data_IF_786600912847
#
_entry.id   IF_786600912847
#
_cell.length_a   1.000
_cell.length_b   1.000
_cell.length_c   1.000
_cell.angle_alpha   90.00
_cell.angle_beta   90.00
_cell.angle_gamma   90.00
#
_symmetry.space_group_name_H-M   'P 1'
#
loop_
_entity.id
_entity.type
_entity.pdbx_description
1 polymer ?
#
# COMPACT_ATOMS: atom_id res chain seq x y z
N UNK A 1 14.43 19.29 3.50
CA UNK A 1 13.70 18.11 4.56
C UNK A 1 12.17 18.28 4.30
N UNK A 2 11.29 17.35 4.07
CA UNK A 2 10.02 17.17 3.75
C UNK A 2 9.25 16.87 5.17
N UNK A 3 8.41 18.07 5.52
CA UNK A 3 8.05 17.93 6.84
C UNK A 3 7.47 16.52 6.69
N UNK A 4 7.67 15.84 7.40
CA UNK A 4 6.74 14.64 7.60
C UNK A 4 5.52 14.97 7.90
N UNK A 5 4.29 14.65 7.49
CA UNK A 5 2.94 15.22 7.79
C UNK A 5 2.67 13.55 8.86
N UNK A 6 2.34 14.15 10.42
CA UNK A 6 1.85 13.14 11.00
C UNK A 6 0.53 13.03 10.65
N UNK A 7 0.78 11.39 10.73
CA UNK A 7 -0.94 10.37 10.48
C UNK A 7 -1.15 10.24 11.67
N UNK A 8 -2.70 10.65 12.01
CA UNK A 8 -3.33 10.20 13.29
C UNK A 8 -4.28 9.00 13.23
N UNK A 9 -4.38 8.24 14.16
CA UNK A 9 -5.03 6.80 13.67
C UNK A 9 -6.01 6.78 14.79
N UNK A 10 -7.13 6.40 14.38
CA UNK A 10 -8.39 6.51 15.04
C UNK A 10 -9.05 4.94 14.65
N UNK A 11 -9.37 4.27 15.91
CA UNK A 11 -10.44 3.26 15.90
C UNK A 11 -11.76 3.28 15.66
N UNK A 12 -12.49 2.57 15.02
CA UNK A 12 -13.98 3.01 14.29
C UNK A 12 -14.79 2.01 15.40
N UNK A 13 -14.41 1.21 16.22
CA UNK A 13 -14.86 0.21 17.32
C UNK A 13 -14.45 0.15 18.27
N UNK A 14 -14.72 -0.60 19.20
CA UNK A 14 -13.86 -1.00 20.52
C UNK A 14 -13.42 -1.54 19.87
N UNK A 15 -13.55 -2.97 19.26
CA UNK A 15 -13.07 -4.51 18.64
C UNK A 15 -11.60 -3.85 17.89
N UNK A 16 -11.53 -3.15 17.22
CA UNK A 16 -10.49 -2.19 16.30
C UNK A 16 -9.54 -1.58 17.53
N UNK A 17 -9.93 -1.46 18.35
CA UNK A 17 -8.74 -0.45 19.16
C UNK A 17 -7.32 -0.85 19.59
N UNK A 18 -7.28 -2.31 19.54
CA UNK A 18 -5.61 -2.81 19.90
C UNK A 18 -5.22 -3.40 18.86
N UNK A 19 -5.56 -2.88 17.51
CA UNK A 19 -4.97 -3.16 15.97
C UNK A 19 -4.96 -1.65 15.64
N UNK A 20 -5.88 -0.67 16.12
CA UNK A 20 -5.24 0.83 16.19
C UNK A 20 -4.08 1.18 17.09
N UNK A 21 -4.00 0.63 18.35
CA UNK A 21 -2.51 0.69 19.20
C UNK A 21 -1.46 -0.18 18.26
N UNK A 22 -1.76 -0.59 17.39
CA UNK A 22 -0.42 -1.55 17.22
C UNK A 22 0.17 -0.56 16.05
N UNK A 23 -0.97 0.00 14.84
CA UNK A 23 -0.19 0.69 14.23
C UNK A 23 0.12 2.10 14.56
N UNK A 24 -0.58 2.85 15.56
CA UNK A 24 -0.21 3.76 16.30
C UNK A 24 1.49 3.96 16.56
N UNK A 25 1.55 2.73 17.25
CA UNK A 25 3.14 2.33 17.64
C UNK A 25 3.96 2.99 16.40
N UNK A 26 3.26 2.05 15.57
CA UNK A 26 4.53 2.04 13.92
C UNK A 26 4.44 3.00 13.47
N UNK A 27 3.77 3.69 13.67
CA UNK A 27 3.35 5.24 13.20
C UNK A 27 4.24 6.65 14.07
N UNK A 28 4.26 6.20 15.43
CA UNK A 28 4.93 7.19 16.61
C UNK A 28 4.18 7.71 16.80
N UNK A 29 2.83 7.72 17.24
CA UNK A 29 1.15 8.34 17.54
C UNK A 29 0.58 7.76 17.76
N UNK A 30 -0.06 8.26 18.94
CA UNK A 30 -1.44 7.64 19.51
C UNK A 30 -2.83 7.14 19.35
N UNK A 31 -3.29 6.34 19.15
CA UNK A 31 -4.84 5.69 18.58
C UNK A 31 -5.68 6.28 19.77
N UNK A 32 -7.02 7.04 18.74
CA UNK A 32 -8.01 7.94 19.25
C UNK A 32 -9.60 6.81 19.29
N UNK A 33 -10.28 6.61 19.94
CA UNK A 33 -11.27 6.17 19.93
C UNK A 33 -12.36 7.05 19.42
N UNK A 34 -12.07 8.10 19.45
CA UNK A 34 -12.73 9.24 18.93
C UNK A 34 -12.19 9.47 17.37
N UNK A 35 -13.14 9.76 16.49
CA UNK A 35 -12.92 9.59 15.04
C UNK A 35 -12.62 12.00 14.69
N UNK A 36 -13.46 11.92 15.71
CA UNK A 36 -13.46 13.81 15.58
C UNK A 36 -12.86 14.51 16.55
N UNK A 37 -11.74 13.67 17.45
CA UNK A 37 -10.98 14.47 18.31
C UNK A 37 -9.46 14.45 17.50
N UNK A 38 -9.52 14.08 16.43
CA UNK A 38 -7.82 14.15 15.22
C UNK A 38 -8.02 14.94 14.50
N UNK A 39 -6.98 15.65 13.76
CA UNK A 39 -6.96 16.74 12.61
C UNK A 39 -6.03 15.84 11.84
N UNK A 40 -6.16 16.36 10.69
CA UNK A 40 -4.85 16.46 9.33
C UNK A 40 -5.41 14.72 8.95
N UNK A 41 -4.25 13.64 8.41
CA UNK A 41 -4.15 13.00 7.94
C UNK A 41 -4.63 11.69 9.04
N UNK A 42 -5.51 11.21 8.98
CA UNK A 42 -6.56 9.85 9.87
C UNK A 42 -6.33 8.65 9.07
N UNK A 43 -5.52 7.77 9.65
CA UNK A 43 -5.87 5.97 9.61
C UNK A 43 -6.83 5.92 10.29
N UNK A 44 -7.74 5.23 9.49
CA UNK A 44 -9.47 4.94 10.17
C UNK A 44 -8.92 2.95 9.93
N UNK A 45 -9.20 2.84 11.53
CA UNK A 45 -8.90 1.25 11.43
C UNK A 45 -9.97 0.69 11.89
N UNK A 46 -10.54 -0.90 10.85
CA UNK A 46 -11.67 -0.97 11.50
C UNK A 46 -11.20 -3.10 11.64
N UNK A 47 -12.17 -3.49 11.94
CA UNK A 47 -12.00 -4.96 11.96
C UNK A 47 -11.09 -5.32 10.35
N UNK A 48 -12.06 -5.09 9.54
CA UNK A 48 -11.60 -5.87 7.73
C UNK A 48 -10.87 -4.86 7.05
N UNK A 49 -11.16 -3.81 7.58
CA UNK A 49 -10.34 -2.78 6.44
C UNK A 49 -9.78 -0.93 7.20
N UNK A 50 -8.91 -0.85 6.66
CA UNK A 50 -7.92 0.23 6.96
C UNK A 50 -8.44 1.57 5.89
N UNK A 51 -8.91 2.53 6.06
CA UNK A 51 -9.04 3.84 4.94
C UNK A 51 -8.04 5.08 5.59
N UNK A 52 -7.60 5.79 4.53
CA UNK A 52 -6.97 7.07 4.70
C UNK A 52 -7.71 8.50 4.60
N UNK A 53 -8.11 8.96 5.74
CA UNK A 53 -9.01 10.20 5.47
C UNK A 53 -8.13 11.42 5.70
N UNK A 54 -8.21 12.42 5.11
CA UNK A 54 -8.31 14.20 4.98
C UNK A 54 -9.17 14.52 6.29
N UNK A 55 -9.21 14.96 7.68
CA UNK A 55 -9.87 15.51 8.26
C UNK A 55 -9.90 17.17 7.68
N UNK A 56 -8.83 17.68 7.14
CA UNK A 56 -8.97 18.91 6.77
C UNK A 56 -9.86 19.07 5.60
N UNK A 57 -10.29 18.05 4.48
CA UNK A 57 -10.86 17.93 3.72
C UNK A 57 -11.96 17.23 3.66
N UNK A 58 -13.18 17.23 4.52
CA UNK A 58 -14.26 16.75 4.89
C UNK A 58 -15.11 16.31 4.11
N UNK A 59 -14.96 16.67 2.75
CA UNK A 59 -15.85 16.04 1.53
C UNK A 59 -14.85 15.53 0.64
N UNK A 60 -14.16 15.20 0.78
CA UNK A 60 -13.13 14.43 0.15
C UNK A 60 -13.63 13.10 0.88
N UNK A 61 -13.49 11.49 -0.22
CA UNK A 61 -13.83 10.21 0.18
C UNK A 61 -12.78 9.72 0.35
N UNK A 62 -12.40 8.94 1.50
CA UNK A 62 -11.32 7.85 2.62
C UNK A 62 -10.64 6.93 1.59
N UNK A 63 -9.56 7.55 1.31
CA UNK A 63 -8.60 6.05 0.47
C UNK A 63 -8.87 4.92 1.08
N UNK A 64 -9.02 4.02 0.21
CA UNK A 64 -9.13 2.47 0.98
C UNK A 64 -8.38 1.84 -0.36
N UNK A 65 -7.72 0.42 -0.43
CA UNK A 65 -7.28 -0.42 -1.25
C UNK A 65 -8.07 -1.25 -1.41
N UNK A 66 -8.51 -0.94 -3.07
CA UNK A 66 -8.96 -2.20 -3.58
C UNK A 66 -8.24 -3.44 -4.40
N UNK A 67 -8.51 -4.46 -3.82
CA UNK A 67 -7.29 -5.43 -3.84
C UNK A 67 -8.00 -6.75 -5.23
N UNK A 68 -9.47 -6.12 -5.50
CA UNK A 68 -10.01 -6.88 -6.69
C UNK A 68 -10.08 -5.95 -7.81
N UNK A 69 -9.65 -4.38 -8.09
CA UNK A 69 -9.54 -3.53 -9.37
C UNK A 69 -8.92 -4.15 -9.72
N UNK A 70 -9.28 -4.34 -10.99
CA UNK A 70 -8.92 -4.85 -12.46
C UNK A 70 -8.16 -4.03 -13.49
N UNK A 71 -6.89 -4.00 -14.06
CA UNK A 71 -6.70 -3.03 -15.10
C UNK A 71 -7.34 -4.09 -16.55
N UNK A 72 -8.60 -3.13 -16.99
CA UNK A 72 -8.85 -3.96 -18.39
C UNK A 72 -8.07 -3.23 -19.09
N UNK A 73 -7.11 -4.08 -19.98
CA UNK A 73 -6.53 -3.62 -21.40
C UNK A 73 -7.40 -4.76 -22.59
N UNK A 74 -8.12 -3.99 -23.55
CA UNK A 74 -7.95 -4.70 -24.46
C UNK A 74 -7.04 -5.97 -25.05
N UNK A 75 -7.00 -6.40 -25.63
CA UNK A 75 -5.85 -7.68 -26.20
C UNK A 75 -5.21 -7.25 -27.31
N UNK A 76 -3.96 -7.12 -27.08
CA UNK A 76 -2.77 -6.55 -27.83
C UNK A 76 -2.52 -5.06 -27.27
N UNK A 77 -2.95 -4.63 -26.60
CA UNK A 77 -2.63 -2.80 -26.07
C UNK A 77 -2.52 -3.10 -24.37
N UNK A 78 -2.34 -4.09 -24.04
CA UNK A 78 -1.47 -4.32 -22.83
C UNK A 78 0.10 -4.19 -22.92
N UNK A 79 0.41 -2.32 -22.60
CA UNK A 79 1.16 -1.70 -22.26
C UNK A 79 2.10 -1.82 -21.48
N UNK A 80 1.37 -2.18 -20.18
CA UNK A 80 2.06 -3.07 -19.14
C UNK A 80 2.66 -4.26 -19.40
N UNK A 81 1.41 -5.62 -19.82
CA UNK A 81 1.90 -6.48 -20.12
C UNK A 81 3.21 -6.72 -21.25
N UNK A 82 3.45 -5.92 -22.37
CA UNK A 82 4.76 -6.11 -23.10
C UNK A 82 5.73 -5.49 -22.43
N UNK A 83 5.81 -4.31 -21.45
CA UNK A 83 6.82 -3.85 -20.69
C UNK A 83 7.19 -4.94 -19.83
N UNK A 84 6.60 -6.09 -19.48
CA UNK A 84 7.01 -6.96 -18.15
C UNK A 84 7.71 -8.10 -19.10
N UNK A 85 7.34 -7.95 -20.24
CA UNK A 85 7.70 -9.80 -21.19
C UNK A 85 7.17 -10.59 -20.65
N UNK A 86 6.84 -11.60 -21.59
CA UNK A 86 6.61 -12.91 -21.48
C UNK A 86 6.85 -13.52 -20.77
N UNK A 87 8.13 -13.49 -20.27
CA UNK A 87 8.86 -14.65 -19.43
C UNK A 87 9.17 -14.56 -17.42
N UNK A 88 8.65 -13.05 -17.74
CA UNK A 88 8.46 -11.94 -16.57
C UNK A 88 7.63 -13.75 -15.40
N UNK A 89 8.65 -13.57 -14.28
CA UNK A 89 7.49 -14.43 -13.27
C UNK A 89 7.66 -13.53 -11.57
N UNK A 90 8.91 -12.67 -11.31
CA UNK A 90 8.87 -12.13 -10.78
C UNK A 90 8.92 -10.27 -11.04
N UNK A 91 9.05 -10.00 -9.99
CA UNK A 91 8.97 -8.23 -9.55
C UNK A 91 9.27 -7.42 -8.40
N UNK A 92 10.26 -7.19 -8.63
CA UNK A 92 9.80 -5.81 -7.49
C UNK A 92 9.53 -4.67 -8.12
N UNK A 93 8.11 -4.01 -7.53
CA UNK A 93 7.71 -3.31 -7.32
C UNK A 93 8.19 -2.10 -6.55
N UNK A 94 9.53 -1.02 -6.98
CA UNK A 94 9.99 0.08 -6.17
C UNK A 94 9.18 1.45 -5.77
N UNK A 95 8.15 1.55 -6.10
CA UNK A 95 7.56 2.69 -5.95
C UNK A 95 6.07 2.30 -5.61
N UNK A 96 5.75 1.24 -4.54
CA UNK A 96 4.48 0.50 -4.60
C UNK A 96 3.26 1.34 -4.37
N UNK A 97 3.09 2.12 -3.57
CA UNK A 97 2.47 3.26 -3.21
C UNK A 97 1.16 2.40 -2.12
N UNK A 98 0.06 2.77 -2.66
CA UNK A 98 -1.42 1.92 -2.60
C UNK A 98 -1.38 0.59 -3.27
N UNK A 99 -0.69 0.17 -4.26
CA UNK A 99 -0.52 -1.34 -4.86
C UNK A 99 -1.32 -1.33 -5.98
N UNK A 100 -1.70 -0.29 -6.79
CA UNK A 100 -2.98 -0.34 -7.88
C UNK A 100 -1.99 -1.70 -9.17
N UNK A 101 -0.70 -1.70 -9.20
CA UNK A 101 0.15 -2.45 -10.15
C UNK A 101 0.58 -3.44 -9.59
N UNK A 102 1.13 -3.25 -8.59
CA UNK A 102 1.40 -4.71 -7.31
C UNK A 102 0.18 -5.63 -7.45
N UNK A 103 -1.13 -5.53 -7.18
CA UNK A 103 -1.83 -6.27 -6.74
C UNK A 103 -2.30 -6.93 -8.25
N UNK A 104 -2.17 -6.27 -9.57
CA UNK A 104 -2.09 -6.44 -11.00
C UNK A 104 -1.21 -7.66 -11.73
N UNK A 105 0.05 -7.36 -10.98
CA UNK A 105 0.95 -8.14 -11.09
C UNK A 105 0.72 -10.04 -10.13
N UNK A 106 0.28 -9.35 -9.29
CA UNK A 106 -0.30 -10.73 -8.04
C UNK A 106 -1.37 -11.62 -8.90
N UNK A 107 -2.09 -10.72 -9.73
CA UNK A 107 -3.56 -11.50 -10.34
C UNK A 107 -2.70 -12.25 -11.48
N UNK A 108 -1.88 -11.77 -12.29
CA UNK A 108 -1.03 -12.39 -13.45
C UNK A 108 -0.26 -13.54 -13.36
N UNK A 109 -0.51 -13.94 -11.99
CA UNK A 109 0.47 -14.53 -11.66
C UNK A 109 1.91 -14.75 -11.38
N UNK A 110 2.41 -13.44 -10.74
CA UNK A 110 3.75 -12.53 -10.43
C UNK A 110 4.15 -12.79 -8.79
N UNK A 111 5.10 -13.50 -8.84
CA UNK A 111 5.46 -13.12 -7.53
C UNK A 111 5.99 -11.78 -6.86
N UNK A 112 6.07 -10.96 -6.16
CA UNK A 112 6.19 -9.57 -5.77
C UNK A 112 6.76 -8.91 -4.57
N UNK A 113 7.98 -8.28 -4.41
CA UNK A 113 8.37 -7.62 -3.48
C UNK A 113 8.36 -6.33 -3.84
N UNK A 114 6.74 -5.66 -3.02
CA UNK A 114 6.51 -4.39 -3.06
C UNK A 114 7.07 -3.49 -2.11
N UNK A 115 7.60 -2.66 -2.17
CA UNK A 115 8.53 -1.86 -1.69
C UNK A 115 8.20 0.08 -1.28
N UNK A 116 7.55 0.39 -0.20
CA UNK A 116 6.89 1.32 0.10
C UNK A 116 7.50 2.04 1.13
N UNK A 117 7.69 3.48 0.87
CA UNK A 117 8.57 4.41 1.79
C UNK A 117 7.61 5.35 3.18
N UNK A 118 6.84 5.10 2.58
CA UNK A 118 5.18 5.58 3.20
C UNK A 118 5.41 4.79 4.31
N UNK A 119 5.41 4.93 5.53
CA UNK A 119 4.89 4.29 6.23
C UNK A 119 2.97 3.79 6.65
N UNK A 120 2.48 4.89 6.37
CA UNK A 120 0.88 4.54 6.32
C UNK A 120 0.54 4.03 4.80
N UNK A 121 1.43 3.89 4.14
CA UNK A 121 0.68 3.45 2.63
C UNK A 121 1.13 1.84 2.75
N UNK A 122 2.78 1.71 3.60
CA UNK A 122 2.78 0.38 3.45
C UNK A 122 2.40 -0.07 4.41
N UNK A 123 1.84 0.14 5.67
CA UNK A 123 0.96 -0.46 6.74
C UNK A 123 -0.54 -0.42 5.68
N UNK A 124 -1.15 -0.09 5.32
CA UNK A 124 -2.65 -0.57 4.59
C UNK A 124 -2.51 -1.43 3.52
N UNK A 125 -1.14 -1.19 2.70
CA UNK A 125 -0.59 -2.40 1.64
C UNK A 125 -0.62 -3.83 2.11
N UNK A 126 0.33 -3.86 3.64
CA UNK A 126 0.56 -5.05 4.02
C UNK A 126 -0.89 -5.68 4.56
N UNK A 127 -1.70 -4.85 5.63
CA UNK A 127 -3.15 -5.23 5.41
C UNK A 127 -3.66 -6.01 4.41
N UNK A 128 -4.33 -4.95 3.37
CA UNK A 128 -4.54 -5.50 1.96
C UNK A 128 -4.04 -6.66 1.16
N UNK A 129 -2.94 -6.91 1.18
CA UNK A 129 -2.11 -7.97 0.89
C UNK A 129 -2.69 -9.27 1.87
N UNK A 130 -2.34 -9.21 2.96
CA UNK A 130 -2.92 -10.43 4.24
C UNK A 130 -4.37 -10.35 3.67
N UNK A 131 -5.29 -9.74 3.58
CA UNK A 131 -6.82 -10.28 3.32
C UNK A 131 -6.62 -10.25 1.88
N UNK A 132 -6.40 -10.37 1.02
CA UNK A 132 -6.33 -10.79 -0.31
C UNK A 132 -5.90 -12.12 -0.75
N UNK A 133 -4.73 -12.58 -0.22
CA UNK A 133 -4.33 -13.75 -0.09
C UNK A 133 -3.84 -15.14 1.30
N UNK A 134 -5.57 -15.50 1.80
CA UNK A 134 -5.31 -16.35 2.71
C UNK A 134 -5.12 -17.30 2.12
N UNK A 135 -3.85 -17.81 3.15
CA UNK A 135 -3.94 -19.51 2.86
C UNK A 135 -2.43 -19.99 1.77
N UNK A 136 -2.33 -19.11 0.78
CA UNK A 136 -1.30 -18.98 -0.06
C UNK A 136 0.12 -18.88 0.92
N UNK A 137 0.58 -19.83 0.78
CA UNK A 137 1.78 -20.06 1.44
C UNK A 137 3.16 -19.14 1.02
N UNK A 138 3.08 -18.19 1.20
CA UNK A 138 3.70 -16.70 1.87
C UNK A 138 4.88 -16.34 -0.04
N UNK A 139 4.40 -16.56 -1.05
CA UNK A 139 4.86 -16.40 -2.05
C UNK A 139 4.58 -15.82 -3.30
N UNK A 140 3.79 -14.83 -3.44
CA UNK A 140 2.87 -13.83 -4.18
C UNK A 140 3.48 -12.28 -4.04
N UNK A 141 3.12 -11.83 -2.75
CA UNK A 141 3.30 -10.65 -2.16
C UNK A 141 3.71 -10.25 -1.07
N UNK A 142 4.88 -9.91 -1.17
CA UNK A 142 5.69 -9.16 0.18
C UNK A 142 5.83 -8.00 0.33
N UNK A 143 5.64 -7.51 1.14
CA UNK A 143 5.32 -5.69 1.50
C UNK A 143 6.70 -5.98 2.16
N UNK A 144 7.21 -4.50 1.65
CA UNK A 144 8.81 -4.24 2.69
C UNK A 144 8.55 -2.36 2.69
N UNK A 145 8.78 -2.09 3.96
CA UNK A 145 8.82 -0.46 4.34
C UNK A 145 10.28 -0.19 4.05
N UNK A 146 10.44 0.55 3.46
CA UNK A 146 11.64 1.53 3.13
C UNK A 146 11.82 2.22 2.09
N UNK A 147 13.13 2.72 1.98
CA UNK A 147 13.66 3.14 0.93
C UNK A 147 13.97 2.31 -0.54
N UNK A 148 13.35 2.41 -1.29
CA UNK A 148 13.73 1.18 -2.69
C UNK A 148 15.36 1.36 -3.04
N UNK A 149 16.02 2.45 -2.84
CA UNK A 149 17.12 2.50 -3.08
C UNK A 149 18.01 1.75 -2.03
N UNK A 150 17.79 1.14 -0.77
CA UNK A 150 18.68 0.74 0.11
C UNK A 150 18.33 -0.77 0.09
N UNK A 151 16.53 -0.95 0.12
CA UNK A 151 15.98 -2.17 0.06
C UNK A 151 16.45 -2.88 -0.86
N UNK A 152 16.41 -2.80 -2.09
CA UNK A 152 16.58 -3.78 -3.66
C UNK A 152 17.57 -4.40 -3.21
N UNK A 153 18.99 -3.56 -3.11
CA UNK A 153 20.21 -4.74 -2.82
C UNK A 153 20.10 -5.59 -1.70
N UNK A 154 19.15 -5.67 -0.83
CA UNK A 154 18.92 -7.05 0.49
C UNK A 154 17.77 -7.74 -0.47
N UNK A 155 17.17 -7.52 -1.37
CA UNK A 155 16.32 -8.61 -2.11
C UNK A 155 16.70 -9.87 -2.41
N UNK A 156 15.98 -10.93 -2.90
CA UNK A 156 16.49 -11.58 -3.93
C UNK A 156 16.02 -11.17 -5.35
N UNK A 157 17.06 -11.88 -6.01
CA UNK A 157 17.00 -10.94 -7.78
C UNK A 157 15.76 -11.92 -8.24
N UNK A 158 15.39 -10.32 -8.77
CA UNK A 158 14.06 -10.99 -9.56
C UNK A 158 14.01 -10.30 -11.30
N UNK A 159 13.26 -10.47 -12.21
CA UNK A 159 13.35 -10.63 -13.38
C UNK A 159 12.82 -9.02 -14.12
N UNK A 160 12.55 -8.14 -13.32
CA UNK A 160 11.73 -6.97 -13.61
C UNK A 160 11.79 -6.39 -12.46
N UNK A 161 12.52 -5.01 -12.27
CA UNK A 161 12.35 -4.14 -11.62
C UNK A 161 11.13 -2.52 -12.18
N UNK A 162 9.88 -2.59 -11.21
CA UNK A 162 9.11 -1.65 -11.78
C UNK A 162 9.20 -0.44 -11.14
N UNK A 163 8.94 0.76 -11.79
CA UNK A 163 9.04 2.19 -11.40
C UNK A 163 7.90 3.07 -11.71
N UNK A 164 7.23 3.73 -10.97
CA UNK A 164 6.03 4.46 -11.41
C UNK A 164 6.14 5.63 -9.38
N UNK A 165 7.18 6.63 -10.08
CA UNK A 165 7.26 7.75 -9.07
C UNK A 165 6.49 8.45 -9.16
N UNK A 166 5.64 9.30 -7.58
CA UNK A 166 5.03 10.11 -7.97
C UNK A 166 5.75 11.49 -8.75
N UNK A 167 5.33 11.72 -9.93
CA UNK A 167 5.94 12.69 -10.91
C UNK A 167 5.31 14.52 -10.10
N UNK A 168 6.32 15.23 -9.71
CA UNK A 168 6.15 16.25 -9.42
C UNK A 168 4.64 17.24 -10.39
N UNK A 169 3.89 18.00 -9.73
CA UNK A 169 2.64 18.72 -10.37
C UNK A 169 3.36 19.40 -11.74
N UNK A 170 2.79 19.17 -12.05
CA UNK A 170 3.09 20.28 -13.47
C UNK A 170 2.70 21.72 -13.27
N UNK A 171 3.73 22.76 -12.92
CA UNK A 171 3.62 23.72 -13.22
C UNK A 171 3.31 24.82 -14.00
#
# INVERSE_FOLDING_TARGET
MSKKEKVSVVALDAQSLPRAKAFALRLKTTASGDPDAVSGLVLEVSQDRLALRDAAQPRTRALTIDTAKRRYAPAGKDLLARALGRQCESIIDATAGFGSDTFDFVRRGKTVFAIERVEVAAIMLEAAASACCPGRERGALRVVCGDAIEKIGSLKTVDVIFLDPMFPDRT
#
